data_IF_084343766652
#
_entry.id   IF_084343766652
#
_cell.length_a   1.000
_cell.length_b   1.000
_cell.length_c   1.000
_cell.angle_alpha   90.00
_cell.angle_beta   90.00
_cell.angle_gamma   90.00
#
_symmetry.space_group_name_H-M   'P 1'
#
loop_
_entity.id
_entity.type
_entity.pdbx_description
1 polymer ?
#
# COMPACT_ATOMS: atom_id res chain seq x y z
N UNK A 1 1.89 -6.48 -23.47
CA UNK A 1 3.43 -6.36 -21.89
C UNK A 1 3.02 -5.71 -21.22
N UNK A 2 3.43 -6.33 -19.97
CA UNK A 2 3.19 -6.14 -18.44
C UNK A 2 3.98 -5.12 -18.10
N UNK A 3 3.60 -3.42 -18.35
CA UNK A 3 4.35 -2.45 -17.97
C UNK A 3 4.85 -2.74 -15.95
N UNK A 4 6.02 -2.21 -16.05
CA UNK A 4 6.26 -2.10 -14.39
C UNK A 4 5.55 -0.81 -13.63
N UNK A 5 4.80 -1.13 -12.43
CA UNK A 5 4.10 -0.09 -11.94
C UNK A 5 4.85 0.84 -11.26
N UNK A 6 5.79 1.65 -11.64
CA UNK A 6 6.72 2.37 -10.86
C UNK A 6 6.43 3.34 -10.29
N UNK A 7 5.01 4.25 -10.34
CA UNK A 7 4.53 4.73 -9.35
C UNK A 7 4.20 3.72 -7.77
N UNK A 8 3.41 2.79 -7.88
CA UNK A 8 3.77 2.27 -6.86
C UNK A 8 5.06 1.99 -5.88
N UNK A 9 5.77 1.18 -6.88
CA UNK A 9 6.75 1.09 -6.45
C UNK A 9 8.35 2.15 -6.21
N UNK A 10 7.76 3.51 -6.60
CA UNK A 10 7.96 4.80 -6.65
C UNK A 10 7.39 5.12 -4.56
N UNK A 11 6.31 4.71 -4.58
CA UNK A 11 5.51 5.17 -3.37
C UNK A 11 6.05 4.30 -2.01
N UNK A 12 6.20 3.27 -2.35
CA UNK A 12 6.87 1.76 -1.51
C UNK A 12 8.13 2.18 -1.32
N UNK A 13 8.75 2.97 -1.62
CA UNK A 13 10.58 3.20 -1.80
C UNK A 13 10.63 4.77 -0.67
N UNK A 14 9.89 5.79 -1.22
CA UNK A 14 9.28 6.73 -0.18
C UNK A 14 9.11 6.88 1.16
N UNK A 15 8.37 5.42 1.22
CA UNK A 15 7.72 5.40 2.39
C UNK A 15 8.82 4.38 3.18
N UNK A 16 9.65 3.77 2.48
CA UNK A 16 10.90 2.79 3.10
C UNK A 16 10.27 1.64 3.35
N UNK A 17 9.24 1.28 2.63
CA UNK A 17 8.71 -0.11 2.82
C UNK A 17 9.30 -1.38 2.03
N UNK A 18 9.56 -2.64 3.04
CA UNK A 18 9.34 -3.75 2.11
C UNK A 18 8.40 -3.87 1.63
N UNK A 19 8.36 -5.13 0.53
CA UNK A 19 6.78 -5.82 0.24
C UNK A 19 6.37 -7.00 1.08
N UNK A 20 6.82 -6.68 2.13
CA UNK A 20 6.43 -7.64 3.09
C UNK A 20 5.59 -6.93 4.28
N UNK A 21 6.51 -5.18 4.45
CA UNK A 21 5.81 -4.71 5.21
C UNK A 21 4.92 -3.96 5.13
N UNK A 22 4.88 -3.66 3.78
CA UNK A 22 3.70 -2.98 2.93
C UNK A 22 2.17 -4.46 2.74
N UNK A 23 2.55 -6.05 2.59
CA UNK A 23 1.39 -6.31 2.42
C UNK A 23 0.79 -6.34 3.89
N UNK A 24 1.71 -6.70 5.08
CA UNK A 24 1.44 -6.46 6.78
C UNK A 24 0.43 -5.46 7.01
N UNK A 25 0.98 -4.13 6.39
CA UNK A 25 0.23 -2.52 6.79
C UNK A 25 -1.17 -2.56 5.66
N UNK A 26 -1.30 -3.49 4.75
CA UNK A 26 -2.51 -3.62 4.30
C UNK A 26 -3.62 -4.26 4.60
N UNK A 27 -3.01 -5.70 5.13
CA UNK A 27 -4.08 -6.43 5.54
C UNK A 27 -4.41 -5.67 7.29
N UNK A 28 -3.58 -4.88 8.17
CA UNK A 28 -3.61 -4.51 9.43
C UNK A 28 -4.79 -3.27 9.20
N UNK A 29 -4.97 -2.11 7.74
CA UNK A 29 -5.54 -1.53 7.28
C UNK A 29 -7.65 -2.00 6.76
N UNK A 30 -7.30 -2.97 5.93
CA UNK A 30 -8.29 -4.11 6.09
C UNK A 30 -8.82 -4.36 7.25
N UNK A 31 -8.35 -4.97 8.26
CA UNK A 31 -9.32 -5.32 9.24
C UNK A 31 -9.51 -4.43 10.20
N UNK A 32 -8.45 -3.42 10.58
CA UNK A 32 -9.32 -2.10 11.08
C UNK A 32 -10.55 -1.34 10.38
N UNK A 33 -10.88 -1.88 9.47
CA UNK A 33 -12.06 -1.21 8.37
C UNK A 33 -13.18 -2.55 8.33
N UNK A 34 -12.71 -3.71 8.75
CA UNK A 34 -13.65 -4.42 8.78
C UNK A 34 -13.77 -5.44 7.29
N UNK A 35 -12.73 -5.31 6.49
CA UNK A 35 -12.28 -6.04 5.39
C UNK A 35 -12.17 -7.70 5.52
N UNK A 36 -13.13 -7.83 6.58
CA UNK A 36 -11.94 -9.54 6.60
C UNK A 36 -11.72 -9.99 5.47
N UNK A 37 -10.48 -10.67 5.00
CA UNK A 37 -10.42 -12.22 3.69
C UNK A 37 -9.17 -11.12 2.97
N UNK A 38 -8.92 -9.86 3.39
CA UNK A 38 -8.16 -9.16 2.40
C UNK A 38 -6.60 -9.75 3.16
N UNK A 39 -6.00 -11.02 2.63
CA UNK A 39 -5.13 -11.89 2.26
C UNK A 39 -4.14 -11.13 1.13
N UNK A 40 -3.39 -10.16 1.47
CA UNK A 40 -2.15 -9.52 1.17
C UNK A 40 -0.73 -10.25 1.14
N UNK A 41 -0.10 -10.71 0.29
CA UNK A 41 1.13 -11.07 0.60
C UNK A 41 2.12 -10.99 -0.27
N UNK A 42 3.75 -11.02 -0.03
CA UNK A 42 4.88 -10.22 -0.53
C UNK A 42 4.48 -10.73 -2.17
N UNK A 43 4.44 -11.86 -2.75
CA UNK A 43 4.56 -11.76 -3.82
C UNK A 43 3.18 -11.72 -4.15
N UNK A 44 1.73 -10.92 -4.01
CA UNK A 44 0.99 -10.29 -4.35
C UNK A 44 1.19 -8.72 -4.81
N UNK A 45 2.20 -8.20 -3.52
CA UNK A 45 2.69 -6.56 -3.17
C UNK A 45 3.78 -6.87 -4.39
N UNK A 46 4.41 -7.76 -5.02
CA UNK A 46 5.66 -7.91 -6.18
C UNK A 46 4.92 -8.09 -7.34
N UNK A 47 3.94 -8.54 -7.73
CA UNK A 47 2.71 -8.79 -8.97
C UNK A 47 2.25 -7.41 -9.07
N UNK A 48 1.75 -6.47 -8.29
CA UNK A 48 1.19 -5.03 -8.14
C UNK A 48 2.35 -4.36 -8.90
N UNK A 49 3.82 -4.70 -8.37
CA UNK A 49 5.10 -4.10 -8.59
C UNK A 49 5.15 -4.15 -10.25
N UNK A 50 5.23 -5.43 -10.80
CA UNK A 50 5.85 -5.77 -12.15
C UNK A 50 4.38 -6.00 -12.90
N UNK A 51 3.13 -5.55 -12.56
CA UNK A 51 2.21 -5.64 -13.64
C UNK A 51 1.28 -4.43 -13.14
N UNK A 52 0.78 -3.40 -14.09
CA UNK A 52 -0.36 -2.79 -14.48
C UNK A 52 -0.67 -2.94 -14.69
N UNK A 53 -2.48 -3.13 -14.14
CA UNK A 53 -3.59 -4.19 -14.51
C UNK A 53 -4.53 -3.02 -14.02
N UNK A 54 -4.99 -3.08 -14.60
CA UNK A 54 -6.18 -1.38 -14.42
C UNK A 54 -6.98 -1.57 -13.10
N UNK A 55 -7.15 -2.66 -12.62
CA UNK A 55 -7.51 -3.41 -11.36
C UNK A 55 -6.95 -3.29 -10.19
N UNK A 56 -5.55 -3.41 -10.22
CA UNK A 56 -4.29 -3.24 -9.26
C UNK A 56 -4.55 -2.10 -9.24
N UNK A 57 -4.43 -0.77 -10.60
CA UNK A 57 -4.61 0.50 -10.29
C UNK A 57 -4.91 1.29 -9.32
N UNK A 58 -6.54 0.78 -9.57
CA UNK A 58 -7.16 1.38 -8.66
C UNK A 58 -7.27 0.91 -7.10
N UNK A 59 -6.69 -0.11 -6.65
CA UNK A 59 -6.17 -0.66 -5.71
C UNK A 59 -4.61 -0.40 -4.80
N UNK A 60 -3.74 0.09 -6.05
CA UNK A 60 -2.71 1.09 -5.58
C UNK A 60 -2.87 2.29 -5.07
N UNK A 61 -3.92 3.11 -5.99
CA UNK A 61 -4.24 4.18 -6.00
C UNK A 61 -5.15 4.45 -4.64
N UNK A 62 -5.87 3.30 -4.03
CA UNK A 62 -6.71 2.92 -3.23
C UNK A 62 -5.57 3.57 -1.81
N UNK A 63 -4.35 2.37 -2.16
CA UNK A 63 -3.56 2.18 -1.09
C UNK A 63 -2.55 3.28 -0.63
N UNK A 64 -2.48 4.30 -1.83
CA UNK A 64 -1.37 5.64 -1.46
C UNK A 64 -2.45 6.48 -0.77
N UNK A 65 -4.01 6.65 -1.33
CA UNK A 65 -4.82 7.35 -0.66
C UNK A 65 -4.89 6.99 0.92
N UNK A 66 -5.34 6.13 1.12
CA UNK A 66 -6.10 5.44 2.25
C UNK A 66 -4.97 4.99 3.43
N UNK A 67 -3.56 4.51 2.78
CA UNK A 67 -3.11 3.86 3.78
C UNK A 67 -1.81 4.72 4.13
N UNK A 68 -1.13 5.21 3.00
CA UNK A 68 0.05 6.06 3.26
C UNK A 68 -0.44 7.74 3.62
N UNK A 69 -1.28 7.91 2.99
CA UNK A 69 -1.66 9.53 3.57
C UNK A 69 -2.42 9.56 4.90
N UNK A 70 -2.77 8.46 4.90
CA UNK A 70 -3.07 8.60 7.02
C UNK A 70 -1.99 8.41 7.44
N UNK A 71 -0.98 7.51 7.51
CA UNK A 71 0.09 7.14 7.80
C UNK A 71 0.79 8.74 8.01
N UNK A 72 1.59 9.77 6.85
CA UNK A 72 1.51 10.61 6.96
C UNK A 72 1.22 11.94 7.88
N UNK A 73 -0.42 11.74 8.22
CA UNK A 73 -1.24 12.51 8.96
C UNK A 73 -0.50 11.90 10.18
N UNK A 74 -0.86 11.00 10.45
CA UNK A 74 -0.95 10.44 12.39
C UNK A 74 0.48 10.68 12.59
N UNK A 75 1.41 10.80 11.50
CA UNK A 75 2.89 11.78 12.40
C UNK A 75 3.12 13.14 12.89
N UNK A 76 1.83 14.18 12.51
CA UNK A 76 1.80 15.14 12.72
C UNK A 76 0.71 15.17 13.72
N UNK A 77 -0.04 14.69 14.39
CA UNK A 77 -0.79 14.67 15.87
C UNK A 77 0.00 14.33 17.47
N UNK A 78 1.01 14.38 16.97
CA UNK A 78 2.29 14.30 18.20
C UNK A 78 3.27 14.92 18.99
N UNK A 79 2.62 16.21 18.56
CA UNK A 79 3.45 17.35 18.35
C UNK A 79 2.53 19.08 18.89
N UNK A 80 1.94 18.32 19.76
CA UNK A 80 1.26 19.43 20.91
C UNK A 80 0.68 19.43 21.97
N UNK A 81 2.00 19.07 22.76
CA UNK A 81 1.73 19.01 24.53
C UNK A 81 2.37 19.60 25.15
#
# INVERSE_FOLDING_TARGET
MSTPNYALASALSTAGWSNAATARRINDCAARRGHRGTAVDTARVGRWIRTVNVAHEAYARWLIKNVLSKMTNNHSTDLTT
#
